data_IF_926282239502
#
_entry.id   IF_926282239502
#
_cell.length_a   1.000
_cell.length_b   1.000
_cell.length_c   1.000
_cell.angle_alpha   90.00
_cell.angle_beta   90.00
_cell.angle_gamma   90.00
#
_symmetry.space_group_name_H-M   'P 1'
#
loop_
_entity.id
_entity.type
_entity.pdbx_description
1 polymer ?
#
# COMPACT_ATOMS: atom_id res chain seq x y z
N UNK A 1 51.05 -16.89 55.56
CA UNK A 1 49.57 -16.54 55.60
C UNK A 1 48.75 -16.26 54.57
N UNK A 2 48.43 -16.45 53.77
CA UNK A 2 47.95 -16.06 52.39
C UNK A 2 46.32 -16.47 52.17
N UNK A 3 45.94 -14.94 52.32
CA UNK A 3 44.55 -14.93 52.15
C UNK A 3 44.16 -15.52 51.35
N UNK A 4 43.59 -16.31 50.56
CA UNK A 4 42.92 -17.23 49.04
C UNK A 4 41.43 -16.78 49.68
N UNK A 5 40.53 -15.95 49.22
CA UNK A 5 39.33 -15.66 49.65
C UNK A 5 38.71 -14.84 48.67
N UNK A 6 38.76 -14.56 47.71
CA UNK A 6 37.88 -13.75 46.95
C UNK A 6 37.55 -13.68 45.32
N UNK A 7 37.91 -14.83 45.00
CA UNK A 7 37.66 -14.77 43.57
C UNK A 7 37.10 -15.60 43.12
N UNK A 8 35.79 -16.59 44.24
CA UNK A 8 34.42 -17.64 43.44
C UNK A 8 33.66 -16.63 43.74
N UNK A 9 33.49 -15.41 44.50
CA UNK A 9 32.46 -13.97 44.41
C UNK A 9 32.57 -13.46 43.56
N UNK A 10 33.62 -13.18 42.89
CA UNK A 10 33.76 -11.85 41.54
C UNK A 10 33.36 -13.02 40.45
N UNK A 11 33.97 -13.85 39.82
CA UNK A 11 33.56 -14.70 38.96
C UNK A 11 32.17 -15.04 39.08
N UNK A 12 31.58 -15.62 40.05
CA UNK A 12 29.91 -15.93 39.95
C UNK A 12 28.84 -14.09 39.53
N UNK A 13 29.77 -13.08 39.84
CA UNK A 13 29.34 -12.38 39.64
C UNK A 13 29.59 -11.88 38.11
N UNK A 14 30.63 -11.93 37.74
CA UNK A 14 30.45 -11.56 36.15
C UNK A 14 30.34 -12.23 35.16
N UNK A 15 29.70 -14.21 35.81
CA UNK A 15 29.17 -15.13 35.02
C UNK A 15 27.24 -14.75 34.80
N UNK A 16 27.37 -13.75 36.10
CA UNK A 16 25.59 -14.01 36.44
C UNK A 16 25.26 -12.11 35.16
N UNK A 17 25.95 -11.05 35.41
CA UNK A 17 26.13 -10.55 34.15
C UNK A 17 26.14 -10.71 32.91
N UNK A 18 27.16 -11.45 32.56
CA UNK A 18 27.35 -12.25 30.77
C UNK A 18 25.78 -12.80 30.65
N UNK A 19 24.98 -14.04 32.17
CA UNK A 19 23.59 -14.03 31.53
C UNK A 19 22.53 -13.05 31.12
N UNK A 20 23.04 -11.94 32.07
CA UNK A 20 21.57 -11.06 31.66
C UNK A 20 21.78 -10.04 30.44
N UNK A 21 23.03 -9.93 30.03
CA UNK A 21 23.17 -9.49 28.72
C UNK A 21 23.17 -10.32 27.33
N UNK A 22 23.03 -11.81 27.52
CA UNK A 22 22.33 -12.07 26.44
C UNK A 22 20.98 -12.40 26.59
N UNK A 23 20.27 -12.21 27.30
CA UNK A 23 18.96 -11.69 27.07
C UNK A 23 18.48 -10.61 27.08
N UNK A 24 19.16 -9.93 26.29
CA UNK A 24 18.78 -8.51 25.68
C UNK A 24 18.58 -8.95 24.28
N UNK A 25 17.52 -8.46 24.13
CA UNK A 25 16.99 -8.22 22.19
C UNK A 25 16.86 -9.71 21.09
N UNK A 26 16.07 -10.04 21.69
CA UNK A 26 14.96 -10.36 20.28
C UNK A 26 14.01 -9.32 20.82
N UNK A 27 13.80 -8.47 20.68
CA UNK A 27 13.35 -7.62 19.80
C UNK A 27 12.93 -8.19 18.74
N UNK A 28 11.81 -9.32 18.69
CA UNK A 28 10.83 -9.29 17.23
C UNK A 28 10.41 -7.57 16.82
N UNK A 29 11.07 -7.07 15.61
CA UNK A 29 9.99 -6.06 15.38
C UNK A 29 8.72 -6.86 15.35
N UNK A 30 8.02 -6.71 15.97
CA UNK A 30 6.89 -6.38 15.82
C UNK A 30 6.33 -5.42 14.89
N UNK A 31 5.92 -5.67 13.22
CA UNK A 31 5.60 -5.47 12.35
C UNK A 31 4.21 -4.51 12.46
N UNK A 32 3.94 -3.87 12.65
CA UNK A 32 2.91 -3.38 13.12
C UNK A 32 1.65 -3.45 11.52
N UNK A 33 0.91 -4.75 11.95
CA UNK A 33 -0.20 -4.75 10.51
C UNK A 33 -1.80 -4.29 11.06
N UNK A 34 -2.10 -4.48 9.84
CA UNK A 34 -3.61 -3.80 9.93
C UNK A 34 -4.22 -4.40 8.67
N UNK A 35 -5.53 -3.27 8.68
CA UNK A 35 -6.58 -3.65 7.65
C UNK A 35 -6.78 -2.56 6.82
N UNK A 36 -6.99 -2.84 5.24
CA UNK A 36 -7.17 -1.50 4.57
C UNK A 36 -8.76 -1.82 4.08
N UNK A 37 -9.13 -0.80 3.68
CA UNK A 37 -10.53 -0.34 4.23
C UNK A 37 -10.68 0.92 3.66
N UNK A 38 -10.53 1.17 2.09
CA UNK A 38 -10.37 2.88 1.47
C UNK A 38 -11.71 2.11 0.67
N UNK A 39 -12.71 3.80 0.70
CA UNK A 39 -13.33 4.16 -0.48
C UNK A 39 -12.79 5.88 -0.80
N UNK A 40 -13.05 5.58 -2.07
CA UNK A 40 -12.70 7.14 -2.69
C UNK A 40 -13.40 7.58 -3.70
N UNK A 41 -13.55 8.42 -4.27
CA UNK A 41 -13.54 9.52 -5.30
C UNK A 41 -12.18 9.73 -6.56
N UNK A 42 -12.45 9.19 -7.50
CA UNK A 42 -11.08 9.76 -8.62
C UNK A 42 -12.06 10.29 -10.18
N UNK A 43 -10.73 11.47 -9.98
CA UNK A 43 -11.20 12.23 -11.29
C UNK A 43 -10.19 11.62 -12.45
N UNK A 44 -9.84 11.52 -13.80
CA UNK A 44 -8.96 11.43 -14.73
C UNK A 44 -9.44 11.59 -16.24
N UNK A 45 -8.06 12.04 -16.38
CA UNK A 45 -7.93 12.23 -18.00
C UNK A 45 -7.18 11.16 -18.61
N UNK A 46 -8.05 10.80 -19.81
CA UNK A 46 -7.68 9.84 -20.77
C UNK A 46 -7.83 10.24 -22.62
N UNK A 47 -6.82 9.06 -23.01
CA UNK A 47 -6.40 8.99 -24.05
C UNK A 47 -6.49 7.45 -24.36
N UNK A 48 -7.35 7.71 -26.12
CA UNK A 48 -7.68 6.67 -26.53
C UNK A 48 -7.01 6.50 -27.71
N UNK A 49 -6.62 5.35 -27.96
CA UNK A 49 -6.36 4.92 -29.68
C UNK A 49 -7.04 3.89 -30.20
N UNK A 50 -7.96 4.04 -31.03
CA UNK A 50 -8.52 2.97 -32.39
C UNK A 50 -8.13 2.45 -33.44
N UNK A 51 -8.18 1.55 -33.37
CA UNK A 51 -8.43 1.39 -35.03
C UNK A 51 -9.59 1.25 -35.99
N UNK A 52 -10.26 0.95 -36.93
CA UNK A 52 -11.35 0.82 -37.73
C UNK A 52 -12.23 -0.16 -37.29
N UNK A 53 -11.16 -0.88 -36.90
CA UNK A 53 -12.42 -2.15 -36.18
C UNK A 53 -13.33 -1.97 -34.58
N UNK A 54 -12.68 -0.68 -33.90
CA UNK A 54 -12.96 -0.41 -32.85
C UNK A 54 -11.89 -1.25 -31.63
N UNK A 55 -11.14 -1.99 -31.90
CA UNK A 55 -9.98 -2.16 -31.26
C UNK A 55 -8.69 -0.95 -30.91
N UNK A 56 -8.44 -1.07 -29.73
CA UNK A 56 -7.52 -0.03 -29.27
C UNK A 56 -7.05 -0.23 -27.65
N UNK A 57 -6.59 1.02 -27.80
CA UNK A 57 -5.91 0.91 -26.27
C UNK A 57 -6.49 2.25 -25.40
N UNK A 58 -6.00 2.58 -24.14
CA UNK A 58 -6.51 4.10 -23.66
C UNK A 58 -5.16 3.83 -22.40
N UNK A 59 -4.46 4.89 -22.21
CA UNK A 59 -3.90 5.50 -21.01
C UNK A 59 -4.51 6.66 -20.10
N UNK A 60 -4.45 6.85 -19.01
CA UNK A 60 -5.06 7.66 -18.40
C UNK A 60 -3.85 8.14 -16.95
N UNK A 61 -4.57 8.86 -16.98
CA UNK A 61 -3.58 10.00 -15.57
C UNK A 61 -5.02 10.49 -14.89
N UNK A 62 -4.61 10.39 -13.68
CA UNK A 62 -5.78 11.26 -12.69
C UNK A 62 -5.78 11.17 -11.04
N UNK A 63 -6.45 11.83 -10.42
CA UNK A 63 -6.30 12.23 -9.10
C UNK A 63 -7.90 12.15 -8.00
N UNK A 64 -7.22 11.42 -7.08
CA UNK A 64 -8.40 11.84 -6.22
C UNK A 64 -8.18 11.74 -4.67
N UNK A 65 -9.71 11.79 -3.78
CA UNK A 65 -9.38 11.52 -2.39
C UNK A 65 -9.93 10.21 -2.11
N UNK A 66 -9.02 9.50 -1.03
CA UNK A 66 -9.91 8.36 -0.34
C UNK A 66 -10.00 8.33 0.96
N UNK A 67 -11.12 7.81 1.83
CA UNK A 67 -11.54 8.23 3.07
C UNK A 67 -11.06 6.55 3.87
N UNK A 68 -10.54 6.59 4.97
CA UNK A 68 -10.90 5.13 5.64
C UNK A 68 -12.32 4.56 6.19
N UNK A 69 -12.50 3.76 5.78
CA UNK A 69 -14.44 3.22 5.89
C UNK A 69 -14.13 2.59 7.30
N UNK A 70 -12.89 1.68 7.69
CA UNK A 70 -12.65 1.15 8.77
C UNK A 70 -10.80 1.11 9.18
N UNK A 71 -10.51 1.01 10.44
CA UNK A 71 -9.29 1.56 10.60
C UNK A 71 -8.88 2.78 10.37
N UNK A 72 -7.10 3.17 10.30
CA UNK A 72 -6.78 4.27 10.85
C UNK A 72 -5.92 4.60 8.92
N UNK A 73 -5.94 3.25 8.28
CA UNK A 73 -4.60 3.42 7.07
C UNK A 73 -5.49 3.89 6.22
N UNK A 74 -4.53 5.25 5.65
CA UNK A 74 -5.38 6.12 4.76
C UNK A 74 -6.41 6.71 4.62
N UNK A 75 -6.76 7.57 6.17
CA UNK A 75 -7.79 8.28 6.20
C UNK A 75 -7.27 9.41 5.63
N UNK A 76 -7.85 10.22 5.06
CA UNK A 76 -7.60 11.60 4.61
C UNK A 76 -6.54 11.82 3.87
N UNK A 77 -6.07 10.59 2.79
CA UNK A 77 -5.84 10.77 1.89
C UNK A 77 -5.92 11.35 0.43
N UNK A 78 -5.05 11.62 -0.18
CA UNK A 78 -4.95 11.41 -1.81
C UNK A 78 -4.79 10.49 -2.66
N UNK A 79 -4.52 10.66 -3.87
CA UNK A 79 -4.18 9.33 -4.62
C UNK A 79 -4.11 9.90 -5.75
N UNK A 80 -3.09 9.62 -6.75
CA UNK A 80 -2.50 10.05 -7.79
C UNK A 80 -2.64 8.56 -8.74
N UNK A 81 -2.90 8.79 -9.52
CA UNK A 81 -2.81 6.71 -10.67
C UNK A 81 -2.37 7.29 -11.83
N UNK A 82 -1.56 6.24 -12.50
CA UNK A 82 -1.27 6.43 -14.16
C UNK A 82 -1.83 5.00 -14.55
N UNK A 83 -2.37 4.71 -15.65
CA UNK A 83 -2.88 3.31 -16.00
C UNK A 83 -3.35 3.30 -17.53
N UNK A 84 -3.07 2.05 -17.94
CA UNK A 84 -3.27 1.84 -19.37
C UNK A 84 -4.31 0.20 -19.67
N UNK A 85 -5.03 -0.10 -20.68
CA UNK A 85 -5.65 -0.87 -20.77
C UNK A 85 -5.87 -1.12 -22.53
N UNK A 86 -7.03 -2.06 -22.59
CA UNK A 86 -7.21 -2.34 -23.84
C UNK A 86 -8.59 -3.11 -23.84
N UNK A 87 -9.34 -2.17 -24.96
CA UNK A 87 -10.32 -2.38 -25.79
C UNK A 87 -10.50 -3.45 -26.91
N UNK A 88 -11.59 -4.14 -27.12
CA UNK A 88 -12.64 -4.39 -26.32
C UNK A 88 -12.69 -5.42 -25.19
N UNK A 89 -13.47 -5.30 -24.02
CA UNK A 89 -12.60 -5.38 -22.68
C UNK A 89 -12.79 -7.17 -22.06
N UNK A 90 -11.97 -7.82 -22.88
CA UNK A 90 -11.24 -9.13 -22.18
C UNK A 90 -10.19 -8.93 -21.61
N UNK A 91 -9.51 -7.89 -22.05
CA UNK A 91 -7.97 -7.03 -21.48
C UNK A 91 -8.35 -7.16 -19.36
N UNK A 92 -7.08 -6.22 -19.54
CA UNK A 92 -6.55 -5.94 -18.01
C UNK A 92 -6.47 -4.27 -18.09
N UNK A 93 -6.84 -3.73 -17.15
CA UNK A 93 -6.36 -2.13 -16.73
C UNK A 93 -5.17 -2.55 -15.92
N UNK A 94 -4.35 -1.79 -15.96
CA UNK A 94 -2.88 -2.23 -15.28
C UNK A 94 -2.62 -0.72 -14.70
N UNK A 95 -2.39 -0.74 -13.92
CA UNK A 95 -1.79 0.82 -13.03
C UNK A 95 -0.20 0.58 -11.92
N UNK A 96 -0.43 2.03 -11.46
CA UNK A 96 0.61 2.31 -10.39
C UNK A 96 -0.66 3.97 -9.90
N UNK A 97 -0.96 3.65 -8.41
CA UNK A 97 -1.43 4.75 -7.62
C UNK A 97 -0.24 5.28 -6.83
N UNK A 98 0.27 6.34 -6.16
CA UNK A 98 0.67 6.95 -5.18
C UNK A 98 -0.11 7.28 -4.25
N UNK A 99 -0.13 6.97 -3.05
CA UNK A 99 -0.94 7.38 -1.60
C UNK A 99 -0.18 7.86 -1.11
N UNK A 100 -0.82 9.50 -1.01
CA UNK A 100 -0.38 10.36 -0.27
C UNK A 100 -0.70 11.10 1.38
N UNK A 101 -0.27 10.27 2.24
CA UNK A 101 -0.73 10.63 3.38
C UNK A 101 -0.75 12.25 3.72
N UNK A 102 -1.34 12.78 4.99
CA UNK A 102 -1.44 13.79 5.47
C UNK A 102 -0.04 14.34 5.89
N UNK A 103 0.69 13.44 6.91
CA UNK A 103 2.64 13.67 6.94
C UNK A 103 3.22 13.68 5.83
N UNK A 104 2.78 14.04 4.50
CA UNK A 104 3.52 14.01 3.22
C UNK A 104 4.45 12.57 2.65
N UNK A 105 3.99 11.58 3.98
CA UNK A 105 5.13 10.33 3.80
C UNK A 105 3.43 9.78 2.38
N UNK A 106 4.13 8.68 1.64
CA UNK A 106 3.46 8.31 0.46
C UNK A 106 3.51 6.54 0.64
N UNK A 107 2.42 6.02 -0.19
CA UNK A 107 2.43 4.63 -0.49
C UNK A 107 2.24 4.35 -2.08
N UNK A 108 2.96 3.57 -2.46
CA UNK A 108 2.93 2.97 -4.01
C UNK A 108 2.60 1.63 -3.89
N UNK A 109 1.29 1.68 -4.71
CA UNK A 109 0.75 0.54 -5.14
C UNK A 109 0.47 0.32 -6.86
N UNK A 110 0.79 -1.29 -6.85
CA UNK A 110 0.47 -1.43 -8.54
C UNK A 110 -1.04 -2.14 -8.23
N UNK A 111 -2.02 -2.13 -9.62
CA UNK A 111 -3.33 -2.60 -9.56
C UNK A 111 -3.43 -3.26 -10.93
N UNK A 112 -3.80 -4.40 -10.80
CA UNK A 112 -4.92 -5.13 -12.27
C UNK A 112 -6.39 -5.16 -11.79
N UNK A 113 -7.08 -4.60 -12.83
CA UNK A 113 -8.51 -4.81 -12.52
C UNK A 113 -8.56 -5.27 -14.15
N UNK A 114 -9.31 -6.64 -14.30
CA UNK A 114 -10.04 -6.89 -15.54
C UNK A 114 -11.23 -5.92 -16.18
N UNK A 115 -11.48 -5.86 -17.16
CA UNK A 115 -12.32 -4.91 -17.79
C UNK A 115 -13.69 -5.09 -18.20
N UNK A 116 -13.74 -6.62 -18.00
CA UNK A 116 -14.99 -6.93 -17.86
C UNK A 116 -16.22 -7.47 -16.31
N UNK A 117 -15.27 -7.03 -15.73
CA UNK A 117 -15.45 -6.99 -14.28
C UNK A 117 -14.35 -6.05 -13.24
N UNK A 118 -14.87 -4.43 -14.08
CA UNK A 118 -14.15 -3.42 -13.05
C UNK A 118 -14.12 -3.43 -11.48
N UNK A 119 -14.95 -4.15 -10.87
CA UNK A 119 -15.30 -4.67 -9.35
C UNK A 119 -14.23 -5.36 -9.10
N UNK A 120 -13.38 -6.43 -9.50
CA UNK A 120 -12.63 -7.81 -9.23
C UNK A 120 -11.49 -8.11 -10.18
N UNK A 121 -10.58 -6.22 -9.33
CA UNK A 121 -9.23 -6.13 -9.73
C UNK A 121 -8.53 -6.44 -8.20
N UNK A 122 -7.34 -6.38 -8.07
CA UNK A 122 -6.35 -6.74 -7.39
C UNK A 122 -5.43 -5.96 -7.20
N UNK A 123 -4.77 -5.35 -6.07
CA UNK A 123 -3.50 -4.42 -5.87
C UNK A 123 -2.62 -5.10 -4.75
N UNK A 124 -1.23 -4.55 -5.09
CA UNK A 124 -0.31 -4.57 -3.96
C UNK A 124 0.31 -3.60 -3.54
N UNK A 125 1.60 -3.35 -2.82
CA UNK A 125 2.45 -2.27 -2.29
C UNK A 125 3.41 -2.83 -2.89
N UNK A 126 4.00 -1.62 -3.59
CA UNK A 126 5.82 -1.46 -4.16
C UNK A 126 6.27 -0.86 -3.46
N UNK A 127 5.85 -0.72 -2.63
CA UNK A 127 6.84 0.11 -1.28
C UNK A 127 6.26 1.92 -0.94
N UNK A 128 6.95 2.12 -0.64
CA UNK A 128 6.67 4.09 0.13
C UNK A 128 7.83 5.01 1.06
N UNK A 129 7.36 5.87 1.78
CA UNK A 129 8.53 6.76 2.14
C UNK A 129 7.72 7.06 3.60
N UNK A 130 8.87 7.28 4.59
CA UNK A 130 8.53 7.71 6.03
C UNK A 130 7.75 6.44 6.67
N UNK A 131 7.05 6.08 6.96
CA UNK A 131 6.49 5.87 8.38
C UNK A 131 5.66 4.18 7.12
N UNK A 132 5.81 4.58 6.32
CA UNK A 132 5.52 3.29 5.30
C UNK A 132 6.67 2.81 4.33
N UNK A 133 8.12 3.03 4.41
CA UNK A 133 9.06 2.59 4.15
C UNK A 133 9.18 1.12 4.06
N UNK A 134 9.38 0.05 3.27
CA UNK A 134 9.43 -1.04 3.18
C UNK A 134 7.97 -1.95 3.88
N UNK A 135 6.68 -1.09 3.51
CA UNK A 135 5.36 -1.60 3.71
C UNK A 135 5.24 -2.78 2.65
N UNK A 136 4.46 -3.58 2.95
CA UNK A 136 4.03 -4.97 2.05
C UNK A 136 2.49 -4.44 2.42
N UNK A 137 1.78 -4.68 1.26
CA UNK A 137 0.02 -4.76 1.37
C UNK A 137 -0.26 -5.46 -0.05
N UNK A 138 -1.43 -6.53 0.08
CA UNK A 138 -2.15 -6.73 -0.88
C UNK A 138 -3.73 -6.87 -0.77
N UNK A 139 -4.27 -6.76 -1.98
CA UNK A 139 -5.84 -6.88 -1.50
C UNK A 139 -6.67 -6.73 -2.77
N UNK A 140 -8.48 -6.75 -2.54
CA UNK A 140 -9.28 -5.91 -3.51
C UNK A 140 -9.42 -4.80 -3.80
N UNK A 141 -9.01 -4.52 -5.34
CA UNK A 141 -9.44 -3.15 -5.88
C UNK A 141 -10.15 -3.32 -7.03
N UNK A 142 -11.01 -2.00 -7.23
CA UNK A 142 -12.23 -1.69 -8.52
C UNK A 142 -12.48 -0.65 -8.24
N UNK A 143 -13.08 -0.11 -9.57
CA UNK A 143 -13.76 0.83 -9.45
C UNK A 143 -15.20 0.89 -10.23
N UNK A 144 -16.13 1.63 -9.64
CA UNK A 144 -17.15 2.38 -10.72
C UNK A 144 -17.30 3.72 -11.72
N UNK A 145 -17.79 3.23 -12.77
CA UNK A 145 -17.87 4.52 -13.58
C UNK A 145 -18.95 5.41 -13.21
N UNK A 146 -18.85 6.73 -12.91
CA UNK A 146 -20.05 7.39 -12.75
C UNK A 146 -19.99 8.75 -13.91
N UNK A 147 -21.16 8.65 -14.34
CA UNK A 147 -21.60 9.96 -15.05
C UNK A 147 -20.74 11.24 -14.91
N UNK A 148 -19.82 11.81 -15.59
CA UNK A 148 -19.66 12.90 -15.42
C UNK A 148 -19.97 13.90 -15.72
N UNK A 149 -19.38 15.04 -14.78
CA UNK A 149 -20.24 16.33 -14.79
C UNK A 149 -19.48 17.27 -15.81
N UNK A 150 -18.33 16.74 -16.05
CA UNK A 150 -17.71 17.26 -17.19
C UNK A 150 -16.83 16.71 -17.91
N UNK A 151 -17.63 17.56 -19.84
CA UNK A 151 -17.23 16.88 -20.86
C UNK A 151 -15.79 16.33 -20.46
N UNK A 152 -15.56 15.26 -21.45
CA UNK A 152 -13.69 14.82 -21.35
C UNK A 152 -13.15 13.82 -20.54
N UNK A 153 -14.02 14.23 -19.18
CA UNK A 153 -13.40 13.38 -18.19
C UNK A 153 -13.78 12.40 -17.38
N UNK A 154 -13.45 11.46 -17.11
CA UNK A 154 -13.50 10.25 -16.28
C UNK A 154 -13.81 10.62 -14.82
N UNK A 155 -14.86 9.70 -14.51
CA UNK A 155 -14.99 9.83 -13.08
C UNK A 155 -15.81 8.65 -12.56
N UNK A 156 -14.92 8.26 -11.45
CA UNK A 156 -15.40 7.04 -10.93
C UNK A 156 -15.12 7.18 -9.13
N UNK A 157 -15.80 6.17 -9.18
CA UNK A 157 -15.58 5.65 -7.44
C UNK A 157 -14.60 4.77 -7.20
N UNK A 158 -13.87 4.21 -6.44
CA UNK A 158 -13.02 3.00 -6.22
C UNK A 158 -12.82 2.89 -4.76
N UNK A 159 -12.40 1.55 -4.31
CA UNK A 159 -12.01 1.32 -3.28
C UNK A 159 -11.08 0.79 -3.56
N UNK A 160 -10.36 0.50 -1.92
CA UNK A 160 -9.31 -0.67 -1.81
C UNK A 160 -9.65 -1.41 -0.37
N UNK A 161 -9.44 -3.09 -0.40
CA UNK A 161 -9.62 -3.79 0.50
C UNK A 161 -8.65 -5.03 0.82
N UNK A 162 -8.13 -5.20 2.12
CA UNK A 162 -7.20 -5.78 1.85
C UNK A 162 -6.03 -5.67 3.30
N UNK A 163 -5.15 -6.17 3.19
CA UNK A 163 -4.21 -5.87 4.42
C UNK A 163 -3.04 -5.52 4.42
N UNK A 164 -2.01 -5.11 5.14
CA UNK A 164 -0.66 -4.44 5.03
C UNK A 164 0.33 -4.34 5.84
N UNK A 165 1.04 -4.77 5.94
CA UNK A 165 2.16 -4.69 7.19
C UNK A 165 3.50 -4.05 7.31
N UNK A 166 3.61 -3.10 7.88
CA UNK A 166 4.92 -2.00 8.00
C UNK A 166 6.13 -2.93 8.66
N UNK A 167 7.39 -2.35 8.21
CA UNK A 167 8.59 -3.31 8.35
C UNK A 167 9.04 -1.95 9.45
N UNK A 168 9.42 -2.31 10.60
CA UNK A 168 9.89 -1.28 12.07
C UNK A 168 11.66 -1.32 11.65
#
# INVERSE_FOLDING_TARGET
MVKKTNDRSNMRKIILALILSLMSSTTFADGHSGKIDLKGFFAADAKFLFNEKGVGTFIYDGMGGLMAMSGTFGDSTSQYCVGAGSIPGKGVEMGHCTIKFINDDTAMIYFEIPLDNTMGGKFECLGGTGRYEGITCSGETGYQQIKSAVEGKIHATNYYKGTYTLKQ
#
